data_IF_040397773425
#
_entry.id   IF_040397773425
#
_cell.length_a   1.000
_cell.length_b   1.000
_cell.length_c   1.000
_cell.angle_alpha   90.00
_cell.angle_beta   90.00
_cell.angle_gamma   90.00
#
_symmetry.space_group_name_H-M   'P 1'
#
loop_
_entity.id
_entity.type
_entity.pdbx_description
1 polymer ?
#
# COMPACT_ATOMS: atom_id res chain seq x y z
N UNK A 1 25.94 9.50 -8.55
CA UNK A 1 25.42 8.48 -8.30
C UNK A 1 24.54 8.55 -7.91
N UNK A 2 23.48 8.75 -8.74
CA UNK A 2 21.79 8.69 -8.42
C UNK A 2 21.44 7.82 -7.51
N UNK A 3 20.59 8.14 -6.60
CA UNK A 3 19.73 7.07 -5.56
C UNK A 3 18.28 6.89 -6.49
N UNK A 4 17.98 5.58 -6.16
CA UNK A 4 16.17 5.38 -6.60
C UNK A 4 15.59 5.51 -5.48
N UNK A 5 14.22 5.63 -5.62
CA UNK A 5 13.21 5.70 -4.58
C UNK A 5 12.43 4.68 -4.66
N UNK A 6 11.40 5.31 -3.60
CA UNK A 6 9.85 4.55 -3.70
C UNK A 6 9.07 5.99 -3.66
N UNK A 7 8.11 5.79 -4.66
CA UNK A 7 6.72 6.59 -4.44
C UNK A 7 5.40 6.05 -3.47
N UNK A 8 5.15 6.47 -2.54
CA UNK A 8 4.49 6.28 -1.86
C UNK A 8 2.99 6.92 -2.07
N UNK A 9 2.25 6.74 -1.93
CA UNK A 9 0.53 7.32 -2.83
C UNK A 9 -0.20 6.98 -1.70
N UNK A 10 -0.42 8.09 -0.36
CA UNK A 10 -1.23 7.80 0.34
C UNK A 10 -2.65 7.92 0.16
N UNK A 11 -2.84 8.75 -0.95
CA UNK A 11 -4.53 8.96 -1.26
C UNK A 11 -5.46 9.67 0.00
N UNK A 12 -4.17 10.74 0.64
CA UNK A 12 -5.18 11.25 1.50
C UNK A 12 -4.20 12.50 1.67
N UNK A 13 -4.30 13.88 2.13
CA UNK A 13 -3.89 15.16 2.36
C UNK A 13 -3.38 15.06 3.80
N UNK A 14 -3.39 13.97 4.41
CA UNK A 14 -2.56 13.88 5.56
C UNK A 14 -1.62 12.71 5.62
N UNK A 15 -0.94 11.72 6.69
CA UNK A 15 -0.28 10.17 6.78
C UNK A 15 -1.98 9.47 6.58
N UNK A 16 -1.99 8.93 5.61
CA UNK A 16 -2.76 7.89 5.37
C UNK A 16 -2.35 6.47 6.41
N UNK A 17 -2.72 6.31 7.73
CA UNK A 17 -2.62 4.51 8.42
C UNK A 17 -3.20 4.31 8.61
N UNK A 18 -3.15 2.56 9.37
CA UNK A 18 -4.33 1.97 9.30
C UNK A 18 -5.59 2.11 10.58
N UNK A 19 -5.63 3.11 10.83
CA UNK A 19 -6.48 4.26 11.83
C UNK A 19 -7.24 5.35 11.07
N UNK A 20 -6.61 5.71 10.09
CA UNK A 20 -6.79 6.63 9.26
C UNK A 20 -6.87 6.85 7.97
N UNK A 21 -7.80 7.03 7.21
CA UNK A 21 -7.64 6.56 5.88
C UNK A 21 -8.50 7.39 5.29
N UNK A 22 -8.43 8.79 5.06
CA UNK A 22 -9.52 9.71 5.01
C UNK A 22 -9.24 10.29 3.47
N UNK A 23 -10.56 10.13 2.41
CA UNK A 23 -9.96 10.77 1.22
C UNK A 23 -9.31 12.03 1.52
N UNK A 24 -8.35 12.67 -0.07
CA UNK A 24 -8.44 14.53 0.07
C UNK A 24 -9.63 14.60 0.27
N UNK A 25 -9.36 16.31 0.52
CA UNK A 25 -10.28 17.71 0.64
C UNK A 25 -10.94 17.33 -0.87
N UNK A 26 -10.28 17.43 -1.54
CA UNK A 26 -10.98 17.78 -2.74
C UNK A 26 -11.74 16.34 -3.63
N UNK A 27 -11.41 15.25 -2.45
CA UNK A 27 -12.11 13.81 -3.05
C UNK A 27 -13.25 13.53 -1.85
N UNK A 28 -13.81 14.54 -0.93
CA UNK A 28 -14.85 14.56 -0.74
C UNK A 28 -16.13 15.08 -0.98
N UNK A 29 -17.22 13.84 -0.78
CA UNK A 29 -18.38 13.94 -1.44
C UNK A 29 -18.28 13.29 -2.62
N UNK A 30 -17.55 12.93 -3.32
CA UNK A 30 -16.99 11.88 -4.29
C UNK A 30 -18.28 10.13 -3.94
N UNK A 31 -18.46 9.39 -4.78
CA UNK A 31 -19.00 8.69 -5.10
C UNK A 31 -18.27 6.95 -5.12
N UNK A 32 -18.10 5.93 -4.75
CA UNK A 32 -17.45 5.31 -5.21
C UNK A 32 -16.74 4.92 -6.96
N UNK A 33 -18.27 5.32 -7.96
CA UNK A 33 -17.32 5.31 -9.63
C UNK A 33 -16.61 6.81 -9.71
N UNK A 34 -16.78 7.86 -8.69
CA UNK A 34 -15.95 8.99 -8.74
C UNK A 34 -14.41 8.53 -8.20
N UNK A 35 -14.74 8.21 -6.98
CA UNK A 35 -12.79 7.94 -6.28
C UNK A 35 -12.25 6.84 -7.25
N UNK A 36 -12.72 5.68 -7.82
CA UNK A 36 -12.24 4.56 -8.43
C UNK A 36 -11.39 5.84 -9.72
N UNK A 37 -11.98 6.52 -9.81
CA UNK A 37 -11.79 7.44 -11.53
C UNK A 37 -10.27 8.74 -10.83
N UNK A 38 -10.96 9.38 -9.71
CA UNK A 38 -9.73 9.94 -9.06
C UNK A 38 -8.74 9.39 -8.54
N UNK A 39 -8.68 8.27 -8.06
CA UNK A 39 -6.98 7.21 -7.92
C UNK A 39 -6.48 7.01 -9.03
N UNK A 40 -7.44 6.44 -10.13
CA UNK A 40 -6.64 6.33 -11.13
C UNK A 40 -5.99 8.02 -11.98
N UNK A 41 -6.85 8.58 -12.24
CA UNK A 41 -6.42 9.82 -12.94
C UNK A 41 -5.24 10.72 -11.99
N UNK A 42 -5.42 10.79 -10.59
CA UNK A 42 -4.02 10.89 -9.80
C UNK A 42 -2.75 10.60 -9.79
N UNK A 43 -2.80 9.29 -9.64
CA UNK A 43 -1.88 8.60 -9.96
C UNK A 43 -0.81 8.68 -11.18
N UNK A 44 -2.13 8.63 -12.47
CA UNK A 44 -1.65 8.67 -13.82
C UNK A 44 -0.75 10.13 -14.19
N UNK A 45 -1.33 11.05 -13.47
CA UNK A 45 -0.77 13.04 -13.27
C UNK A 45 0.32 12.12 -12.83
N UNK A 46 0.62 12.10 -11.56
CA UNK A 46 2.22 11.98 -10.79
C UNK A 46 2.85 11.45 -11.55
N UNK A 47 2.65 10.31 -12.21
CA UNK A 47 3.94 9.62 -12.90
C UNK A 47 3.91 10.58 -13.82
N UNK A 48 3.22 11.20 -14.68
CA UNK A 48 3.63 11.65 -15.74
C UNK A 48 4.15 12.75 -15.84
N UNK A 49 3.75 13.57 -14.59
CA UNK A 49 4.93 14.62 -13.84
C UNK A 49 6.39 13.82 -13.74
N UNK A 50 6.12 13.02 -13.06
CA UNK A 50 7.63 12.43 -13.03
C UNK A 50 8.42 12.65 -14.07
N UNK A 51 7.87 11.86 -15.36
CA UNK A 51 8.58 11.66 -16.43
C UNK A 51 8.66 12.53 -17.28
N UNK A 52 7.86 13.52 -17.24
CA UNK A 52 8.25 14.98 -17.98
C UNK A 52 9.48 15.54 -17.39
N UNK A 53 10.06 15.59 -16.09
CA UNK A 53 11.18 15.96 -15.36
C UNK A 53 12.00 15.07 -15.28
N UNK A 54 12.10 13.89 -16.22
CA UNK A 54 12.97 12.39 -15.63
C UNK A 54 13.21 12.41 -14.56
N UNK A 55 12.41 11.89 -13.50
CA UNK A 55 12.30 11.83 -11.99
C UNK A 55 11.55 10.30 -11.95
N UNK A 56 11.19 9.48 -13.09
CA UNK A 56 10.46 8.38 -12.51
C UNK A 56 10.89 7.37 -10.86
N UNK A 57 10.02 7.47 -10.44
CA UNK A 57 10.33 6.23 -9.06
C UNK A 57 11.03 5.09 -9.70
N UNK A 58 11.49 4.39 -8.90
CA UNK A 58 11.87 3.06 -9.26
C UNK A 58 10.87 2.01 -8.82
N UNK A 59 9.71 2.16 -8.14
CA UNK A 59 8.70 1.52 -7.54
C UNK A 59 7.94 2.57 -7.07
N UNK A 60 6.46 2.34 -7.30
CA UNK A 60 5.51 2.67 -6.46
C UNK A 60 4.28 2.08 -5.52
N UNK A 61 4.44 2.86 -4.52
CA UNK A 61 3.16 2.19 -3.47
C UNK A 61 1.97 2.96 -3.81
N UNK A 62 0.78 1.60 -3.94
CA UNK A 62 -0.80 2.22 -4.41
C UNK A 62 -1.04 2.10 -3.27
N UNK A 63 -1.33 3.10 -2.24
CA UNK A 63 -1.82 3.28 -0.92
C UNK A 63 -1.04 2.89 -0.16
N UNK A 64 -0.97 3.81 1.01
CA UNK A 64 0.23 3.31 2.70
C UNK A 64 -0.97 2.33 3.45
N UNK A 65 -0.45 1.80 3.90
CA UNK A 65 -0.70 0.86 5.44
C UNK A 65 -2.16 0.31 5.11
N UNK A 66 -2.76 -0.81 4.06
CA UNK A 66 -3.63 -0.76 3.85
C UNK A 66 -4.57 -1.72 4.49
N UNK A 67 -3.92 -2.15 5.75
CA UNK A 67 -4.85 -3.01 6.98
C UNK A 67 -6.01 -3.10 6.98
N UNK A 68 -6.62 -1.87 7.01
CA UNK A 68 -8.09 -1.46 7.13
C UNK A 68 -8.90 -0.47 5.87
N UNK A 69 -7.97 -0.72 4.81
CA UNK A 69 -8.50 -0.55 3.48
C UNK A 69 -8.10 1.16 3.40
N UNK A 70 -8.44 2.04 2.21
CA UNK A 70 -8.54 3.08 2.04
C UNK A 70 -9.74 3.99 1.80
N UNK A 71 -9.52 5.33 1.48
CA UNK A 71 -10.58 6.04 1.13
C UNK A 71 -12.27 5.88 1.84
N UNK A 72 -11.99 6.16 2.92
CA UNK A 72 -13.33 5.58 3.62
C UNK A 72 -14.38 6.71 3.66
N UNK A 73 -15.35 6.55 3.83
CA UNK A 73 -15.95 4.73 4.61
C UNK A 73 -16.12 4.05 3.51
N UNK A 74 -15.97 4.33 2.19
CA UNK A 74 -16.19 3.19 0.92
C UNK A 74 -15.56 1.99 0.82
N UNK A 75 -13.97 2.45 0.72
CA UNK A 75 -12.82 1.23 1.32
C UNK A 75 -12.04 0.83 2.49
N UNK A 76 -13.17 1.11 3.56
CA UNK A 76 -13.13 0.21 4.60
C UNK A 76 -13.70 -1.29 4.67
N UNK A 77 -12.56 -1.69 5.35
CA UNK A 77 -12.52 -3.50 5.82
C UNK A 77 -14.38 -2.92 6.43
N UNK A 78 -15.38 -4.49 6.18
CA UNK A 78 -15.00 -5.79 5.93
C UNK A 78 -15.07 -5.57 4.24
N UNK A 79 -15.57 -4.28 3.86
CA UNK A 79 -16.02 -4.00 2.43
C UNK A 79 -15.23 -3.90 1.07
N UNK A 80 -14.54 -5.62 0.71
CA UNK A 80 -13.04 -5.51 0.07
C UNK A 80 -13.25 -5.26 -1.56
N UNK A 81 -14.63 -5.95 -1.94
CA UNK A 81 -14.99 -4.89 -2.94
C UNK A 81 -14.61 -3.63 -3.35
N UNK A 82 -15.08 -2.43 -2.58
CA UNK A 82 -14.46 -1.03 -2.84
C UNK A 82 -12.99 -0.95 -2.63
N UNK A 83 -12.09 -1.88 -1.54
CA UNK A 83 -10.76 -2.19 -1.73
C UNK A 83 -9.59 -2.26 -2.78
N UNK A 84 -10.46 -3.47 -3.07
CA UNK A 84 -9.94 -4.13 -4.90
C UNK A 84 -9.74 -3.09 -6.18
N UNK A 85 -11.27 -2.68 -6.01
CA UNK A 85 -11.57 -1.62 -7.06
C UNK A 85 -10.91 -0.44 -6.83
N UNK A 86 -10.70 0.68 -6.01
CA UNK A 86 -9.63 1.60 -5.86
C UNK A 86 -8.01 1.12 -5.84
N UNK A 87 -7.76 -0.33 -5.40
CA UNK A 87 -6.51 -0.30 -5.92
C UNK A 87 -5.87 -0.72 -7.33
N UNK A 88 -6.61 -1.48 -7.32
CA UNK A 88 -6.69 -1.81 -9.24
C UNK A 88 -6.82 -0.59 -9.70
N UNK A 89 -7.48 0.73 -9.75
CA UNK A 89 -7.41 1.75 -10.76
C UNK A 89 -6.38 2.37 -9.84
N UNK A 90 -5.50 2.01 -9.37
CA UNK A 90 -4.08 2.74 -9.00
C UNK A 90 -3.36 1.93 -9.85
N UNK A 91 -3.14 0.53 -9.67
CA UNK A 91 -2.41 -0.66 -10.18
C UNK A 91 -2.27 -0.19 -11.83
N UNK A 92 -3.53 -0.06 -12.38
CA UNK A 92 -3.42 0.33 -13.60
C UNK A 92 -2.95 1.47 -14.29
N UNK A 93 -3.19 2.73 -13.49
CA UNK A 93 -2.65 3.85 -13.57
C UNK A 93 -1.36 3.73 -13.83
N UNK A 94 -0.73 3.06 -13.36
CA UNK A 94 0.63 2.60 -13.01
C UNK A 94 1.34 2.08 -14.27
N UNK A 95 0.76 0.91 -14.55
CA UNK A 95 0.71 0.30 -15.96
C UNK A 95 0.60 0.64 -17.16
N UNK A 96 -0.13 1.45 -17.26
CA UNK A 96 -0.63 2.15 -18.34
C UNK A 96 0.05 3.58 -18.74
N UNK A 97 0.93 4.09 -17.19
CA UNK A 97 1.52 5.52 -18.10
C UNK A 97 3.05 5.35 -17.82
N UNK A 98 3.99 4.21 -17.24
CA UNK A 98 4.85 3.53 -16.87
C UNK A 98 5.13 2.65 -16.76
N UNK A 99 5.20 1.79 -18.37
CA UNK A 99 4.71 0.08 -18.99
C UNK A 99 6.59 -0.23 -17.56
N UNK A 100 6.03 -1.54 -17.10
CA UNK A 100 7.15 -2.52 -16.30
C UNK A 100 7.70 -1.63 -14.75
N UNK A 101 6.84 -0.48 -14.56
CA UNK A 101 7.12 0.10 -13.03
C UNK A 101 6.76 -0.77 -12.06
N UNK A 102 7.28 -1.16 -11.48
CA UNK A 102 6.93 -2.25 -9.52
C UNK A 102 6.06 -1.56 -8.98
N UNK A 103 4.84 -2.24 -8.85
CA UNK A 103 4.01 -2.21 -7.78
C UNK A 103 4.21 -2.48 -6.47
N UNK A 104 4.09 -1.88 -5.41
CA UNK A 104 3.80 -2.54 -4.25
C UNK A 104 2.45 -2.27 -3.66
N UNK A 105 2.12 -3.48 -2.71
CA UNK A 105 0.66 -3.03 -1.82
C UNK A 105 1.38 -3.64 -0.51
N UNK A 106 1.66 -2.24 0.91
CA UNK A 106 1.73 -1.86 1.56
C UNK A 106 0.78 -2.69 3.08
N UNK A 107 0.98 -3.16 4.09
CA UNK A 107 0.08 -3.30 4.70
C UNK A 107 0.70 -3.34 6.57
N UNK A 108 0.60 -3.06 7.46
CA UNK A 108 1.17 -2.67 8.71
C UNK A 108 1.24 -4.04 9.54
N UNK A 109 1.52 -3.93 11.13
CA UNK A 109 1.35 -5.30 11.66
C UNK A 109 2.49 -6.80 10.78
N UNK A 110 3.39 -5.97 10.42
CA UNK A 110 4.25 -6.87 9.99
C UNK A 110 4.74 -8.73 10.21
N UNK A 111 4.53 -8.71 11.78
CA UNK A 111 4.30 -10.11 12.57
C UNK A 111 2.98 -10.99 12.11
N UNK A 112 2.39 -10.12 12.25
CA UNK A 112 1.13 -10.79 12.30
C UNK A 112 0.75 -11.78 10.78
N UNK A 113 1.47 -12.51 10.54
CA UNK A 113 1.07 -14.15 9.39
C UNK A 113 -0.54 -13.75 8.89
N UNK A 114 -1.49 -14.51 9.96
CA UNK A 114 -3.10 -14.51 9.89
C UNK A 114 -3.68 -13.41 9.45
N UNK A 115 -3.50 -12.10 9.70
CA UNK A 115 -3.82 -11.28 9.05
C UNK A 115 -3.03 -10.19 7.92
N UNK A 116 -1.89 -10.83 7.43
CA UNK A 116 -1.48 -11.00 5.65
C UNK A 116 -2.07 -12.14 4.66
N UNK A 117 -2.66 -13.26 5.45
CA UNK A 117 -3.43 -14.29 4.60
C UNK A 117 -4.78 -13.99 4.22
N UNK A 118 -5.27 -13.38 5.42
CA UNK A 118 -6.58 -13.03 5.40
C UNK A 118 -6.96 -11.55 4.47
N UNK A 119 -6.25 -10.95 4.31
CA UNK A 119 -5.81 -9.63 3.72
C UNK A 119 -5.89 -10.12 1.84
N UNK A 120 -4.75 -10.41 1.63
CA UNK A 120 -4.30 -11.09 0.13
C UNK A 120 -5.13 -12.09 -0.32
N UNK A 121 -5.34 -13.50 0.65
CA UNK A 121 -6.60 -14.44 -0.51
C UNK A 121 -7.49 -13.27 -0.64
N UNK A 122 -8.45 -12.28 0.76
CA UNK A 122 -9.41 -11.38 0.19
C UNK A 122 -9.16 -10.49 -0.91
N UNK A 123 -8.26 -10.39 -1.25
CA UNK A 123 -8.10 -9.06 -2.24
C UNK A 123 -7.93 -9.80 -3.39
N UNK A 124 -7.18 -11.19 -3.85
CA UNK A 124 -7.34 -12.25 -4.93
C UNK A 124 -8.75 -12.57 -5.19
N UNK A 125 -9.50 -12.87 -4.19
CA UNK A 125 -10.69 -13.44 -4.08
C UNK A 125 -11.43 -12.68 -4.90
N UNK A 126 -11.58 -10.61 -4.69
CA UNK A 126 -11.93 -9.71 -5.01
C UNK A 126 -11.88 -9.55 -6.41
N UNK A 127 -11.06 -9.91 -7.00
CA UNK A 127 -9.83 -9.65 -8.41
C UNK A 127 -9.25 -8.66 -8.59
N UNK A 128 -8.20 -8.45 -7.72
CA UNK A 128 -7.29 -7.59 -7.21
C UNK A 128 -6.00 -8.19 -8.44
N UNK A 129 -5.75 -7.00 -9.30
CA UNK A 129 -4.79 -7.33 -9.91
C UNK A 129 -3.28 -7.51 -9.74
N UNK A 130 -2.60 -8.24 -10.79
CA UNK A 130 -1.33 -8.78 -10.52
C UNK A 130 -0.76 -7.10 -9.87
N UNK A 131 0.63 -7.88 -8.76
CA UNK A 131 1.17 -6.74 -8.31
C UNK A 131 2.90 -7.32 -8.33
N UNK A 132 4.09 -6.37 -8.00
CA UNK A 132 5.14 -6.92 -7.87
C UNK A 132 5.95 -7.38 -6.14
N UNK A 133 5.54 -6.87 -5.23
CA UNK A 133 5.91 -6.19 -4.14
C UNK A 133 5.20 -6.27 -2.72
N UNK A 134 5.25 -6.93 -1.76
CA UNK A 134 4.52 -6.76 -0.92
C UNK A 134 5.53 -6.23 0.46
N UNK A 135 5.13 -4.66 0.37
CA UNK A 135 5.04 -3.94 1.84
C UNK A 135 4.89 -4.31 3.00
N UNK A 136 5.69 -4.50 4.13
CA UNK A 136 5.52 -4.39 5.59
C UNK A 136 6.17 -3.38 5.98
N UNK A 137 5.56 -2.47 7.00
CA UNK A 137 5.54 -2.00 8.38
C UNK A 137 6.34 -3.12 9.59
N UNK A 138 7.24 -2.38 10.24
CA UNK A 138 7.20 -3.20 11.43
C UNK A 138 7.93 -2.70 12.25
N UNK A 139 7.47 -2.69 13.45
CA UNK A 139 7.85 -1.49 14.96
C UNK A 139 7.92 -2.75 15.79
N UNK A 140 8.50 -3.50 16.15
CA UNK A 140 8.84 -4.63 17.24
C UNK A 140 8.06 -4.71 18.51
N UNK A 141 8.13 -3.05 18.60
CA UNK A 141 7.02 -3.31 20.30
C UNK A 141 5.52 -3.11 19.83
N UNK A 142 5.46 -3.65 18.67
CA UNK A 142 3.65 -3.42 18.43
C UNK A 142 3.61 -4.88 17.56
N UNK A 143 4.30 -4.96 16.71
CA UNK A 143 4.18 -5.78 15.23
C UNK A 143 4.46 -7.02 15.70
N UNK A 144 4.73 -7.71 16.72
CA UNK A 144 5.81 -8.84 17.15
C UNK A 144 7.06 -9.17 17.34
N UNK A 145 7.26 -10.12 17.58
CA UNK A 145 8.88 -10.63 17.34
C UNK A 145 9.66 -10.86 16.25
N UNK A 146 10.58 -10.06 15.98
CA UNK A 146 11.78 -10.75 14.95
C UNK A 146 11.04 -11.91 14.38
N UNK A 147 11.18 -12.75 14.60
CA UNK A 147 10.83 -14.68 14.43
C UNK A 147 9.63 -14.43 13.66
N UNK A 148 8.27 -13.90 14.44
CA UNK A 148 7.16 -13.60 13.93
C UNK A 148 7.36 -13.11 12.92
N UNK A 149 7.52 -11.93 12.32
CA UNK A 149 8.18 -10.93 11.13
C UNK A 149 8.78 -12.43 10.32
N UNK A 150 9.90 -12.87 10.72
CA UNK A 150 10.79 -13.71 9.71
C UNK A 150 9.41 -15.19 8.90
N UNK A 151 9.11 -15.59 10.04
CA UNK A 151 7.99 -16.55 9.44
C UNK A 151 6.49 -15.87 8.70
N UNK A 152 6.20 -15.12 8.73
CA UNK A 152 5.15 -14.24 8.39
C UNK A 152 6.01 -13.85 6.47
N UNK A 153 6.60 -13.22 6.38
CA UNK A 153 7.16 -13.46 4.94
C UNK A 153 7.92 -14.47 4.35
N UNK A 154 8.47 -15.58 5.49
CA UNK A 154 9.02 -16.77 4.80
C UNK A 154 7.28 -17.05 4.14
N UNK A 155 6.51 -16.95 4.52
CA UNK A 155 5.25 -17.41 4.42
C UNK A 155 4.63 -17.25 3.06
N UNK A 156 4.33 -15.42 3.31
CA UNK A 156 3.58 -14.58 2.19
C UNK A 156 4.55 -14.63 1.20
N UNK A 157 5.81 -14.84 0.87
CA UNK A 157 6.65 -15.00 -0.17
C UNK A 157 6.08 -16.46 -1.11
N UNK A 158 5.75 -17.44 -0.45
CA UNK A 158 6.05 -18.54 -1.00
C UNK A 158 4.32 -18.82 -1.10
N UNK A 159 3.65 -18.37 -0.77
CA UNK A 159 2.13 -18.14 -0.88
C UNK A 159 1.61 -17.61 -1.94
N UNK A 160 1.82 -16.32 -1.92
CA UNK A 160 1.73 -15.75 -3.07
C UNK A 160 2.74 -15.37 -4.52
N UNK A 161 3.92 -16.25 -4.19
CA UNK A 161 4.80 -15.63 -5.20
C UNK A 161 5.26 -13.92 -5.27
N UNK A 162 5.07 -13.42 -4.26
CA UNK A 162 5.57 -11.90 -4.01
C UNK A 162 7.21 -11.80 -3.75
N UNK A 163 7.66 -10.98 -4.15
CA UNK A 163 9.15 -10.37 -3.10
C UNK A 163 8.47 -9.45 -2.62
N UNK A 164 9.50 -9.18 -1.65
CA UNK A 164 8.74 -8.32 0.15
C UNK A 164 9.85 -7.64 0.39
N UNK A 165 9.30 -6.69 0.85
CA UNK A 165 9.92 -5.11 1.15
C UNK A 165 9.79 -4.51 2.59
N UNK A 166 10.17 -4.85 3.52
CA UNK A 166 10.18 -3.64 4.83
C UNK A 166 10.03 -2.46 4.83
N UNK A 167 9.02 -2.16 4.43
CA UNK A 167 8.91 -0.56 4.18
C UNK A 167 8.93 0.46 4.96
N UNK A 168 8.57 0.02 6.06
CA UNK A 168 8.94 1.04 7.22
C UNK A 168 9.35 -0.17 8.72
N UNK A 169 9.94 0.40 8.88
CA UNK A 169 10.76 -0.10 10.28
C UNK A 169 11.31 1.15 11.19
N UNK A 170 11.09 1.16 12.72
CA UNK A 170 11.40 1.57 13.34
C UNK A 170 11.77 1.24 14.73
N UNK A 171 12.69 1.54 15.66
CA UNK A 171 13.07 1.19 16.78
C UNK A 171 13.71 2.34 17.47
N UNK A 172 12.83 2.56 19.18
CA UNK A 172 13.40 3.21 19.54
C UNK A 172 14.57 3.14 20.36
N UNK A 173 15.73 4.41 20.18
CA UNK A 173 16.84 4.68 21.22
C UNK A 173 16.95 3.97 22.46
N UNK A 174 16.06 4.72 23.28
CA UNK A 174 15.85 4.03 24.43
C UNK A 174 14.94 3.43 24.62
N UNK A 175 14.66 2.72 25.82
CA UNK A 175 12.98 2.73 26.69
C UNK A 175 12.44 3.54 26.95
N UNK A 176 12.82 4.79 26.83
CA UNK A 176 11.83 6.42 27.12
C UNK A 176 10.76 6.60 25.79
N UNK A 177 11.52 5.47 24.77
CA UNK A 177 10.83 6.55 23.37
C UNK A 177 9.59 5.66 23.13
N UNK A 178 9.31 4.70 24.40
CA UNK A 178 8.31 3.87 24.32
C UNK A 178 7.15 4.18 25.27
N UNK A 179 7.18 5.41 25.72
CA UNK A 179 5.99 5.88 27.20
C UNK A 179 5.31 6.74 26.30
#
# INVERSE_FOLDING_TARGET
MGFGFLLDLHYSDFWADPGKQIPPKAWQGMNEDELTAAVYDYTAEVLQHCGKEDILPQMVAVGNELTNGLLWPYGRVPDFKNIVRFINAGIRAVHETAPGLPVMLHLDNGGNNALYRNWFDRYFAEGGEDFTYIGLSYYPFWHGTMEMLRENMNDIARRYGKDLIVAEVSMGHTMEDYK
#
